data_IF_164726297369
#
_entry.id   IF_164726297369
#
_cell.length_a   1.000
_cell.length_b   1.000
_cell.length_c   1.000
_cell.angle_alpha   90.00
_cell.angle_beta   90.00
_cell.angle_gamma   90.00
#
_symmetry.space_group_name_H-M   'P 1'
#
loop_
_entity.id
_entity.type
_entity.pdbx_description
1 polymer ?
#
# COMPACT_ATOMS: atom_id res chain seq x y z
N UNK A 1 -29.41 -31.85 -38.95
CA UNK A 1 -29.32 -30.90 -38.96
C UNK A 1 -28.76 -30.68 -37.36
N UNK A 2 -28.74 -31.41 -36.23
CA UNK A 2 -28.77 -31.26 -34.81
C UNK A 2 -27.31 -30.83 -34.76
N UNK A 3 -26.09 -30.65 -35.06
CA UNK A 3 -24.89 -30.49 -34.92
C UNK A 3 -24.67 -28.69 -34.94
N UNK A 4 -25.23 -28.50 -35.95
CA UNK A 4 -25.67 -26.68 -36.38
C UNK A 4 -26.29 -26.35 -34.99
N UNK A 5 -27.47 -26.78 -34.28
CA UNK A 5 -27.98 -25.98 -33.72
C UNK A 5 -27.60 -26.31 -31.86
N UNK A 6 -26.12 -27.40 -31.93
CA UNK A 6 -26.02 -27.65 -30.58
C UNK A 6 -24.45 -26.54 -30.65
N UNK A 7 -23.89 -25.63 -31.60
CA UNK A 7 -22.92 -25.11 -31.86
C UNK A 7 -23.71 -23.80 -31.71
N UNK A 8 -24.78 -23.18 -32.33
CA UNK A 8 -25.84 -22.23 -32.16
C UNK A 8 -25.51 -22.42 -30.34
N UNK A 9 -26.30 -23.11 -30.27
CA UNK A 9 -26.81 -22.58 -28.33
C UNK A 9 -25.33 -22.74 -27.53
N UNK A 10 -23.98 -23.12 -27.57
CA UNK A 10 -22.72 -23.32 -27.15
C UNK A 10 -22.42 -21.82 -27.04
N UNK A 11 -22.49 -21.16 -28.81
CA UNK A 11 -21.90 -19.97 -29.18
C UNK A 11 -22.85 -18.67 -28.10
N UNK A 12 -24.29 -19.23 -28.26
CA UNK A 12 -25.39 -18.24 -27.35
C UNK A 12 -24.90 -18.42 -26.01
N UNK A 13 -24.49 -19.30 -25.46
CA UNK A 13 -24.40 -19.11 -24.25
C UNK A 13 -22.64 -18.71 -23.53
N UNK A 14 -22.15 -19.11 -24.44
CA UNK A 14 -20.46 -18.29 -24.37
C UNK A 14 -20.96 -17.00 -24.25
N UNK A 15 -21.84 -16.73 -25.66
CA UNK A 15 -21.83 -14.60 -25.53
C UNK A 15 -22.64 -14.63 -24.28
N UNK A 16 -23.15 -14.56 -23.67
CA UNK A 16 -23.50 -14.82 -22.68
C UNK A 16 -22.72 -14.72 -21.31
N UNK A 17 -22.06 -15.98 -21.48
CA UNK A 17 -20.92 -15.61 -20.24
C UNK A 17 -20.05 -14.74 -20.19
N UNK A 18 -19.91 -14.14 -21.58
CA UNK A 18 -18.78 -13.24 -21.70
C UNK A 18 -19.44 -11.56 -21.82
N UNK A 19 -20.65 -11.63 -22.08
CA UNK A 19 -21.38 -10.56 -21.74
C UNK A 19 -21.70 -10.32 -19.86
N UNK A 20 -21.40 -11.21 -19.19
CA UNK A 20 -21.76 -11.43 -18.00
C UNK A 20 -20.37 -10.85 -17.35
N UNK A 21 -19.31 -11.27 -17.47
CA UNK A 21 -18.00 -10.89 -17.62
C UNK A 21 -17.81 -9.42 -17.78
N UNK A 22 -18.61 -8.72 -19.05
CA UNK A 22 -18.00 -7.76 -19.41
C UNK A 22 -18.90 -6.64 -18.46
N UNK A 23 -20.17 -7.16 -18.67
CA UNK A 23 -20.87 -6.67 -17.29
C UNK A 23 -20.18 -6.49 -15.55
N UNK A 24 -19.66 -7.32 -15.25
CA UNK A 24 -18.97 -7.28 -13.76
C UNK A 24 -17.79 -6.30 -14.05
N UNK A 25 -16.65 -6.30 -15.01
CA UNK A 25 -15.77 -5.96 -15.22
C UNK A 25 -16.00 -4.34 -15.53
N UNK A 26 -17.29 -3.59 -16.02
CA UNK A 26 -17.91 -2.73 -16.29
C UNK A 26 -18.00 -1.97 -14.87
N UNK A 27 -19.29 -2.65 -14.06
CA UNK A 27 -20.00 -3.10 -12.54
C UNK A 27 -18.45 -2.28 -11.85
N UNK A 28 -17.26 -3.16 -11.65
CA UNK A 28 -16.23 -3.23 -10.76
C UNK A 28 -15.20 -2.45 -11.60
N UNK A 29 -15.08 -1.43 -12.25
CA UNK A 29 -14.39 -0.50 -13.38
C UNK A 29 -13.98 0.08 -12.09
N UNK A 30 -14.43 0.83 -11.44
CA UNK A 30 -14.66 2.13 -10.21
C UNK A 30 -13.73 1.74 -9.37
N UNK A 31 -13.60 0.05 -9.01
CA UNK A 31 -13.45 -0.53 -7.67
C UNK A 31 -12.17 -1.19 -7.94
N UNK A 32 -11.61 -1.79 -9.34
CA UNK A 32 -10.43 -1.98 -9.24
C UNK A 32 -9.01 -0.87 -9.25
N UNK A 33 -8.93 -1.42 -8.14
CA UNK A 33 -7.26 -0.03 -8.05
C UNK A 33 -5.83 -0.72 -8.78
N UNK A 34 -5.38 -0.19 -9.49
CA UNK A 34 -3.80 -0.50 -10.01
C UNK A 34 -2.92 0.34 -10.38
N UNK A 35 -1.95 0.79 -9.90
CA UNK A 35 -0.51 1.36 -10.27
C UNK A 35 -1.01 2.62 -11.46
N UNK A 36 -1.44 2.12 -12.40
CA UNK A 36 -1.84 3.23 -13.91
C UNK A 36 -2.97 3.91 -13.36
N UNK A 37 -3.69 3.75 -12.46
CA UNK A 37 -5.33 4.71 -12.09
C UNK A 37 -4.83 5.09 -11.18
N UNK A 38 -3.86 4.77 -10.56
CA UNK A 38 -3.23 5.50 -9.17
C UNK A 38 -1.94 6.77 -9.66
N UNK A 39 -1.56 6.50 -10.49
CA UNK A 39 -0.62 7.44 -11.05
C UNK A 39 -1.26 8.32 -11.90
N UNK A 40 -2.36 7.77 -12.55
CA UNK A 40 -3.25 9.11 -12.94
C UNK A 40 -3.94 10.04 -11.94
N UNK A 41 -4.39 9.14 -10.98
CA UNK A 41 -5.41 10.47 -10.27
C UNK A 41 -4.38 11.24 -9.76
N UNK A 42 -2.78 10.92 -9.40
CA UNK A 42 -1.97 11.41 -8.97
C UNK A 42 -1.40 13.06 -10.24
N UNK A 43 -1.21 12.48 -11.42
CA UNK A 43 -0.52 12.76 -12.49
C UNK A 43 -1.76 14.32 -12.89
N UNK A 44 -2.99 13.75 -12.75
CA UNK A 44 -4.08 14.77 -13.11
C UNK A 44 -4.77 15.50 -11.52
N UNK A 45 -4.19 15.60 -10.77
CA UNK A 45 -4.61 15.88 -9.62
C UNK A 45 -4.81 17.67 -9.79
N UNK A 46 -6.11 18.37 -9.47
CA UNK A 46 -6.94 19.05 -9.78
C UNK A 46 -6.39 20.34 -9.72
N UNK A 47 -5.58 20.59 -8.49
CA UNK A 47 -4.72 21.94 -8.28
C UNK A 47 -3.84 21.94 -9.31
N UNK A 48 -3.22 21.24 -10.04
CA UNK A 48 -1.88 21.48 -11.02
C UNK A 48 -2.78 22.42 -12.11
N UNK A 49 -4.48 22.38 -12.48
CA UNK A 49 -4.85 22.87 -13.61
C UNK A 49 -5.45 24.58 -12.88
N UNK A 50 -6.02 24.40 -11.39
CA UNK A 50 -6.44 25.47 -10.42
C UNK A 50 -5.74 25.61 -9.53
N UNK A 51 -5.08 26.58 -9.31
CA UNK A 51 -4.50 26.85 -7.56
C UNK A 51 -4.91 27.27 -6.72
N UNK A 52 -6.35 27.98 -7.30
CA UNK A 52 -7.73 28.26 -6.47
C UNK A 52 -8.47 26.74 -5.87
N UNK A 53 -8.18 25.99 -6.19
CA UNK A 53 -8.84 25.07 -5.64
C UNK A 53 -9.40 25.09 -4.54
N UNK A 54 -10.67 25.00 -4.02
CA UNK A 54 -11.08 24.55 -2.69
C UNK A 54 -10.67 24.03 -1.72
N UNK A 55 -10.36 24.04 -0.67
CA UNK A 55 -9.59 23.05 0.00
C UNK A 55 -10.47 21.75 0.35
N UNK A 56 -11.75 21.86 0.47
CA UNK A 56 -12.99 20.49 0.64
C UNK A 56 -12.22 19.72 -0.22
N UNK A 57 -12.40 20.55 -1.82
CA UNK A 57 -11.92 19.66 -3.17
C UNK A 57 -10.04 19.12 -3.20
N UNK A 58 -9.41 19.81 -2.85
CA UNK A 58 -8.47 19.22 -2.64
C UNK A 58 -9.03 18.06 -1.76
N UNK A 59 -9.16 18.35 -0.47
CA UNK A 59 -9.48 16.70 0.08
C UNK A 59 -10.09 15.73 -0.39
N UNK A 60 -11.05 15.81 -1.35
CA UNK A 60 -11.55 15.39 -1.79
C UNK A 60 -10.58 14.27 -2.86
N UNK A 61 -9.87 15.38 -3.35
CA UNK A 61 -8.98 14.56 -4.19
C UNK A 61 -8.00 13.49 -4.00
N UNK A 62 -7.64 14.18 -2.74
CA UNK A 62 -6.43 13.40 -1.41
C UNK A 62 -6.84 12.26 -1.30
N UNK A 63 -8.06 11.82 -0.67
CA UNK A 63 -8.77 11.20 -0.13
C UNK A 63 -8.72 9.76 -1.40
N UNK A 64 -8.83 10.07 -2.70
CA UNK A 64 -9.45 9.12 -3.41
C UNK A 64 -7.88 8.36 -4.03
N UNK A 65 -6.81 9.74 -3.71
CA UNK A 65 -5.87 9.14 -4.10
C UNK A 65 -5.05 8.66 -2.61
N UNK A 66 -5.16 8.48 -1.50
CA UNK A 66 -4.54 7.86 -0.24
C UNK A 66 -5.49 6.69 -0.47
N UNK A 67 -6.96 6.14 -0.83
CA UNK A 67 -7.91 5.33 -0.77
C UNK A 67 -7.18 3.98 -1.54
N UNK A 68 -6.78 4.25 -3.02
CA UNK A 68 -5.98 3.88 -4.59
C UNK A 68 -4.95 3.22 -4.05
N UNK A 69 -3.87 4.59 -3.22
CA UNK A 69 -2.79 3.54 -2.70
C UNK A 69 -2.87 2.95 -1.96
N UNK A 70 -3.35 2.82 -1.03
CA UNK A 70 -3.73 1.52 0.19
C UNK A 70 -4.20 0.47 -0.45
N UNK A 71 -5.49 0.35 -1.20
CA UNK A 71 -5.73 -0.46 -1.75
C UNK A 71 -4.82 -1.38 -2.89
N UNK A 72 -3.89 -0.82 -3.14
CA UNK A 72 -2.37 -1.34 -3.88
C UNK A 72 -2.32 -2.93 -3.15
N UNK A 73 -1.73 -4.34 -3.90
CA UNK A 73 -0.37 -5.14 -3.34
C UNK A 73 0.54 -4.46 -3.40
N UNK A 74 1.66 -5.19 -2.93
CA UNK A 74 3.15 -4.31 -2.55
C UNK A 74 3.48 -4.39 -3.91
N UNK A 75 3.38 -5.89 -4.39
CA UNK A 75 3.73 -5.78 -6.20
C UNK A 75 3.84 -4.49 -6.64
N UNK A 76 2.46 -3.88 -6.62
CA UNK A 76 1.69 -2.94 -7.60
C UNK A 76 2.35 -1.78 -6.97
N UNK A 77 2.94 -1.56 -5.48
CA UNK A 77 3.01 -0.49 -5.40
C UNK A 77 4.96 -0.30 -5.59
N UNK A 78 5.27 -1.59 -5.98
CA UNK A 78 6.64 -1.80 -6.21
C UNK A 78 6.94 -0.77 -7.64
N UNK A 79 6.23 -1.55 -8.80
CA UNK A 79 5.83 -1.03 -9.87
C UNK A 79 5.43 0.38 -10.29
N UNK A 80 4.46 0.47 -9.13
CA UNK A 80 4.12 2.10 -9.21
C UNK A 80 5.54 3.34 -8.77
N UNK A 81 6.45 2.33 -7.74
CA UNK A 81 7.51 3.34 -7.45
C UNK A 81 8.96 3.68 -8.91
N UNK A 82 8.64 2.32 -9.88
CA UNK A 82 9.81 2.09 -10.69
C UNK A 82 9.18 2.92 -11.92
N UNK A 83 8.03 2.94 -12.41
CA UNK A 83 7.61 3.56 -13.19
C UNK A 83 7.14 4.85 -13.02
N UNK A 84 6.70 4.83 -12.26
CA UNK A 84 6.05 6.70 -11.59
C UNK A 84 6.77 7.23 -10.75
N UNK A 85 7.86 7.34 -10.62
CA UNK A 85 8.90 8.02 -10.02
C UNK A 85 8.73 9.15 -9.56
N UNK A 86 8.85 9.80 -11.17
CA UNK A 86 8.62 11.58 -11.04
C UNK A 86 6.87 11.84 -11.07
N UNK A 87 5.69 10.92 -11.15
CA UNK A 87 4.21 11.06 -11.12
C UNK A 87 4.45 11.50 -9.35
N UNK A 88 5.35 10.37 -8.99
CA UNK A 88 4.96 10.60 -7.42
C UNK A 88 5.27 11.60 -6.72
N UNK A 89 6.68 12.12 -6.95
CA UNK A 89 7.13 12.94 -6.35
C UNK A 89 6.73 14.23 -6.96
N UNK A 90 6.24 15.15 -8.08
CA UNK A 90 5.66 16.04 -8.62
C UNK A 90 4.12 15.89 -7.71
N UNK A 91 3.66 15.06 -7.32
CA UNK A 91 1.97 15.19 -6.78
C UNK A 91 2.43 15.58 -5.42
N UNK A 92 3.92 14.73 -4.41
CA UNK A 92 3.79 14.96 -3.43
C UNK A 92 4.68 16.03 -2.67
N UNK A 93 5.00 16.71 -3.43
CA UNK A 93 5.52 18.10 -3.58
C UNK A 93 4.55 19.15 -4.06
N UNK A 94 3.62 18.59 -4.58
CA UNK A 94 2.61 19.74 -4.51
C UNK A 94 1.73 20.03 -3.92
N UNK A 95 1.57 19.10 -2.47
CA UNK A 95 1.01 18.73 -1.57
C UNK A 95 0.90 19.97 -0.16
N UNK A 96 0.23 20.53 -0.22
CA UNK A 96 0.60 21.36 1.66
C UNK A 96 1.60 20.38 2.80
N UNK A 97 1.83 20.81 3.78
CA UNK A 97 2.39 20.30 5.06
C UNK A 97 1.57 19.41 5.63
N UNK A 98 0.17 19.99 5.96
CA UNK A 98 -1.07 19.23 6.40
C UNK A 98 -1.23 18.32 5.56
N UNK A 99 -1.29 18.30 4.08
CA UNK A 99 -2.33 17.23 3.39
C UNK A 99 -1.14 16.31 3.07
N UNK A 100 0.49 16.11 3.06
CA UNK A 100 1.46 15.38 3.45
C UNK A 100 1.64 14.49 4.23
N UNK A 101 0.96 14.95 6.06
CA UNK A 101 1.04 14.84 7.31
C UNK A 101 -0.25 13.94 6.85
N UNK A 102 -1.53 14.07 6.51
CA UNK A 102 -2.16 12.84 6.18
C UNK A 102 -2.32 11.80 5.42
N UNK A 103 -1.76 12.23 4.18
CA UNK A 103 -1.47 11.05 2.97
C UNK A 103 -0.42 10.16 4.13
N UNK A 104 0.85 10.73 3.90
CA UNK A 104 1.87 9.75 5.42
C UNK A 104 0.93 9.08 5.91
N UNK A 105 0.46 9.75 7.12
CA UNK A 105 -0.53 8.99 8.08
C UNK A 105 -1.44 8.16 7.67
N UNK A 106 -1.93 8.29 6.87
CA UNK A 106 -2.88 7.27 6.38
C UNK A 106 -2.79 5.91 5.56
N UNK A 107 -1.80 6.20 4.69
CA UNK A 107 -0.91 5.14 4.16
C UNK A 107 -0.22 4.09 5.12
N UNK A 108 0.81 4.54 5.48
CA UNK A 108 1.92 4.48 6.68
C UNK A 108 1.01 3.91 7.69
N UNK A 109 -0.10 3.68 8.35
CA UNK A 109 -0.93 3.12 9.43
C UNK A 109 -1.84 2.37 8.53
N UNK A 110 -2.23 2.32 7.55
CA UNK A 110 -2.83 0.88 7.04
C UNK A 110 -2.08 0.00 6.13
N UNK A 111 -0.99 0.45 5.74
CA UNK A 111 -0.14 -0.48 5.11
C UNK A 111 0.99 -1.69 6.60
N UNK A 112 0.65 -0.53 7.57
CA UNK A 112 1.37 -1.41 8.69
C UNK A 112 0.63 -2.16 9.82
N UNK A 113 -0.82 -1.84 9.70
CA UNK A 113 -1.98 -2.93 9.95
C UNK A 113 -2.27 -3.99 8.76
N UNK A 114 -1.86 -3.85 7.63
CA UNK A 114 -1.83 -5.44 6.65
C UNK A 114 -0.87 -5.76 7.00
N UNK A 115 0.77 -5.28 7.84
CA UNK A 115 1.76 -5.78 7.89
C UNK A 115 1.56 -6.90 9.28
N UNK A 116 0.83 -6.06 10.57
CA UNK A 116 0.90 -6.73 12.07
C UNK A 116 -0.36 -8.06 11.50
N UNK A 117 -1.38 -7.76 10.67
CA UNK A 117 -2.49 -9.11 10.75
C UNK A 117 -1.53 -9.93 9.30
N UNK A 118 -0.70 -10.02 8.59
CA UNK A 118 0.22 -10.69 8.36
C UNK A 118 0.72 -11.58 8.93
N UNK A 119 1.69 -10.88 9.61
CA UNK A 119 2.61 -11.57 10.89
C UNK A 119 1.55 -12.63 11.65
N UNK A 120 0.56 -12.04 12.27
CA UNK A 120 -0.20 -12.97 13.45
C UNK A 120 -0.68 -14.07 12.35
N UNK A 121 -0.96 -14.18 11.49
CA UNK A 121 -1.25 -15.57 11.04
C UNK A 121 0.15 -16.50 10.66
N UNK A 122 1.56 -16.05 10.50
CA UNK A 122 2.02 -16.97 10.42
C UNK A 122 3.21 -17.65 11.50
N UNK A 123 3.18 -19.34 11.24
CA UNK A 123 4.02 -19.65 12.77
C UNK A 123 4.63 -18.76 13.21
N UNK A 124 4.86 -19.15 14.95
CA UNK A 124 6.10 -18.47 15.26
C UNK A 124 7.56 -18.40 14.81
N UNK A 125 7.93 -19.26 14.69
CA UNK A 125 9.09 -19.39 14.07
C UNK A 125 9.58 -18.83 12.30
N UNK A 126 8.00 -18.81 11.76
CA UNK A 126 8.74 -17.45 10.70
C UNK A 126 8.22 -16.26 11.11
N UNK A 127 7.28 -16.09 11.82
CA UNK A 127 7.17 -14.67 12.83
C UNK A 127 8.70 -14.46 12.98
N UNK A 128 9.19 -14.90 13.98
CA UNK A 128 10.73 -14.69 14.81
C UNK A 128 11.83 -14.15 13.80
N UNK A 129 11.99 -15.02 12.27
CA UNK A 129 12.56 -14.80 11.14
C UNK A 129 12.57 -13.77 10.46
N UNK A 130 11.25 -13.32 10.33
CA UNK A 130 10.94 -12.08 9.67
C UNK A 130 11.19 -10.81 10.29
N UNK A 131 10.51 -10.76 12.00
CA UNK A 131 10.94 -9.92 13.05
C UNK A 131 12.22 -9.75 13.14
N UNK A 132 13.02 -11.09 13.39
CA UNK A 132 14.49 -10.49 13.25
C UNK A 132 15.04 -9.92 12.50
N UNK A 133 15.20 -10.56 10.82
CA UNK A 133 15.18 -9.80 9.93
C UNK A 133 15.20 -7.98 9.79
N UNK A 134 13.71 -7.96 10.33
CA UNK A 134 13.47 -6.13 10.38
C UNK A 134 14.26 -5.78 11.69
N UNK A 135 14.55 -6.45 12.46
CA UNK A 135 15.26 -5.68 13.76
C UNK A 135 16.80 -5.52 12.92
N UNK A 136 16.96 -6.16 12.41
CA UNK A 136 18.81 -5.87 11.41
C UNK A 136 18.85 -4.98 10.62
N UNK A 137 17.42 -4.88 9.48
CA UNK A 137 17.69 -3.75 8.66
C UNK A 137 17.02 -2.23 9.42
N UNK A 138 16.45 -2.19 10.60
CA UNK A 138 16.59 -1.02 11.33
C UNK A 138 17.83 -0.65 11.93
N UNK A 139 18.27 -1.85 12.29
CA UNK A 139 19.88 -1.43 13.54
C UNK A 139 20.47 -0.82 12.43
N UNK A 140 20.59 -0.40 10.40
CA UNK A 140 21.09 -0.29 9.98
C UNK A 140 21.22 0.76 9.43
N UNK A 141 19.92 0.99 9.59
CA UNK A 141 19.10 2.61 9.15
C UNK A 141 18.90 3.67 9.82
N UNK A 142 18.97 3.25 11.64
CA UNK A 142 18.89 3.72 12.28
C UNK A 142 20.17 4.74 13.42
N UNK A 143 21.29 4.10 12.39
CA UNK A 143 22.88 4.92 12.77
C UNK A 143 22.77 6.22 12.65
N UNK A 144 21.45 7.23 12.41
CA UNK A 144 20.89 8.55 12.99
C UNK A 144 20.34 9.16 13.53
N UNK A 145 19.58 8.01 14.15
CA UNK A 145 18.19 8.19 14.37
C UNK A 145 18.19 7.60 16.63
N UNK A 146 18.75 8.21 17.85
CA UNK A 146 18.73 7.58 19.19
C UNK A 146 18.00 7.03 19.42
N UNK A 147 16.61 7.38 19.62
CA UNK A 147 15.40 7.03 19.43
C UNK A 147 15.11 5.86 19.24
N UNK A 148 15.25 5.52 17.72
CA UNK A 148 15.27 4.66 16.82
C UNK A 148 16.04 3.24 17.54
N UNK A 149 17.45 3.71 17.79
CA UNK A 149 18.41 2.68 18.43
C UNK A 149 18.16 1.99 19.57
N UNK A 150 17.46 3.08 20.56
CA UNK A 150 16.80 2.41 22.21
C UNK A 150 16.25 1.33 21.95
N UNK A 151 14.90 1.54 20.75
CA UNK A 151 13.72 0.81 21.02
C UNK A 151 14.64 -0.43 19.88
N UNK A 152 15.62 -0.85 19.31
CA UNK A 152 16.01 -1.67 18.51
C UNK A 152 16.83 -2.78 19.44
N UNK A 153 17.70 -1.33 20.16
CA UNK A 153 19.11 -2.89 21.00
C UNK A 153 18.32 -3.42 22.43
N UNK A 154 17.01 -4.03 22.21
CA UNK A 154 16.54 -4.91 22.97
C UNK A 154 16.79 -6.03 22.45
N UNK A 155 16.99 -7.01 23.41
CA UNK A 155 16.77 -8.62 22.88
C UNK A 155 15.30 -9.05 21.60
N UNK A 156 16.03 -9.86 20.87
CA UNK A 156 14.71 -10.08 19.90
C UNK A 156 13.68 -10.55 20.21
N UNK A 157 13.15 -11.01 21.00
CA UNK A 157 12.01 -11.32 21.65
C UNK A 157 10.78 -10.81 22.60
N UNK A 158 11.69 -9.63 23.10
CA UNK A 158 11.57 -8.28 23.69
C UNK A 158 10.95 -7.33 22.32
N UNK A 159 12.21 -7.78 21.12
CA UNK A 159 11.59 -6.40 20.35
C UNK A 159 10.52 -7.06 19.09
N UNK A 160 9.84 -8.58 19.44
CA UNK A 160 9.11 -9.37 18.84
C UNK A 160 7.44 -8.88 19.39
N UNK A 161 7.69 -8.91 20.93
CA UNK A 161 7.24 -8.16 21.78
C UNK A 161 5.88 -6.60 21.47
N UNK A 162 7.33 -5.68 21.59
CA UNK A 162 7.14 -4.40 21.57
C UNK A 162 6.91 -4.28 19.55
N UNK A 163 7.45 -4.84 19.11
CA UNK A 163 6.97 -4.36 17.82
C UNK A 163 5.58 -4.92 17.26
N UNK A 164 4.92 -6.01 18.04
CA UNK A 164 3.15 -6.10 17.72
C UNK A 164 2.60 -5.23 18.76
N UNK A 165 2.79 -5.07 20.08
CA UNK A 165 2.00 -3.73 20.58
C UNK A 165 2.30 -2.17 20.63
N UNK A 166 3.54 -2.20 20.64
CA UNK A 166 4.11 -0.75 20.91
C UNK A 166 4.45 -0.14 19.63
N UNK A 167 5.07 -0.62 18.72
CA UNK A 167 5.27 -0.43 16.74
C UNK A 167 4.54 0.78 16.44
N UNK A 168 3.17 0.12 16.56
CA UNK A 168 2.33 0.57 16.03
C UNK A 168 1.78 1.84 16.47
N UNK A 169 1.66 2.12 17.96
CA UNK A 169 1.30 3.41 18.75
C UNK A 169 2.52 4.07 18.59
N UNK A 170 3.69 3.83 18.35
CA UNK A 170 5.37 4.50 17.92
C UNK A 170 4.64 5.20 16.51
N UNK A 171 4.36 4.07 15.35
CA UNK A 171 3.94 4.71 14.62
C UNK A 171 2.80 5.67 13.87
N UNK A 172 1.70 5.66 15.14
CA UNK A 172 1.17 6.77 15.01
C UNK A 172 0.90 7.84 15.68
N UNK A 173 1.95 8.25 16.50
CA UNK A 173 2.07 9.22 17.47
C UNK A 173 3.72 9.69 16.82
N UNK A 174 4.22 9.21 15.84
CA UNK A 174 5.82 9.70 15.53
C UNK A 174 5.56 10.36 14.50
N UNK A 175 6.17 11.48 14.31
CA UNK A 175 6.37 12.85 13.74
C UNK A 175 6.55 12.38 11.96
N UNK A 176 6.25 13.16 11.15
CA UNK A 176 6.04 13.03 9.69
C UNK A 176 7.43 12.53 9.12
N UNK A 177 8.29 13.32 9.37
CA UNK A 177 9.73 13.09 9.20
C UNK A 177 9.90 11.41 9.30
N UNK A 178 9.90 10.79 10.52
CA UNK A 178 10.07 9.37 10.97
C UNK A 178 9.20 8.88 10.03
N UNK A 179 7.86 9.07 9.96
CA UNK A 179 7.11 8.42 9.34
C UNK A 179 7.70 8.11 7.87
N UNK A 180 8.11 8.95 6.97
CA UNK A 180 8.49 9.01 6.00
C UNK A 180 9.89 8.27 5.86
N UNK A 181 10.80 7.68 6.25
CA UNK A 181 11.78 7.08 6.81
C UNK A 181 11.79 6.09 7.16
N UNK A 182 10.57 5.62 7.61
CA UNK A 182 10.09 4.28 8.15
C UNK A 182 8.60 3.64 6.87
N UNK A 183 8.56 4.10 5.64
CA UNK A 183 7.37 3.58 5.09
C UNK A 183 8.09 2.93 4.00
N UNK A 184 9.61 2.80 3.57
CA UNK A 184 10.16 1.81 2.93
C UNK A 184 10.18 0.79 3.45
N UNK A 185 10.59 0.69 5.05
CA UNK A 185 10.73 -0.49 5.53
C UNK A 185 9.82 -1.68 5.72
N UNK A 186 8.54 -0.82 6.07
CA UNK A 186 7.24 -1.47 5.80
C UNK A 186 6.84 -2.06 4.71
N UNK A 187 6.62 -1.28 3.52
CA UNK A 187 6.55 -2.07 2.35
C UNK A 187 7.98 -3.31 2.11
N UNK A 188 8.91 -3.24 2.51
CA UNK A 188 9.60 -4.49 2.36
C UNK A 188 9.42 -5.52 3.52
N UNK A 189 8.58 -5.29 4.34
CA UNK A 189 8.02 -6.43 5.36
C UNK A 189 6.80 -6.73 4.37
N UNK A 190 6.13 -6.53 3.86
CA UNK A 190 5.15 -6.94 3.21
C UNK A 190 5.67 -7.94 2.39
N UNK A 191 6.72 -7.55 1.26
CA UNK A 191 6.85 -8.43 0.41
C UNK A 191 7.96 -9.08 0.96
N UNK A 192 8.29 -9.48 2.06
CA UNK A 192 8.92 -10.64 2.64
C UNK A 192 7.79 -11.60 2.70
N UNK A 193 6.82 -11.40 4.09
CA UNK A 193 5.55 -11.97 4.06
C UNK A 193 4.97 -12.88 2.78
N UNK A 194 4.86 -12.20 1.96
CA UNK A 194 4.33 -12.70 0.35
C UNK A 194 4.97 -13.55 -0.49
N UNK A 195 6.12 -13.49 -0.09
CA UNK A 195 7.14 -14.42 -0.43
C UNK A 195 7.08 -15.86 0.33
N UNK A 196 6.67 -15.47 1.76
CA UNK A 196 6.72 -17.09 2.16
C UNK A 196 5.59 -17.28 2.24
N UNK A 197 4.43 -17.31 1.36
CA UNK A 197 3.18 -17.58 1.05
C UNK A 197 3.39 -18.22 -0.01
N UNK A 198 4.00 -17.98 -0.88
CA UNK A 198 4.32 -18.71 -2.36
C UNK A 198 5.61 -20.19 -2.26
N UNK A 199 5.58 -20.50 -0.94
CA UNK A 199 6.34 -21.49 -0.43
C UNK A 199 5.66 -23.08 -0.17
#
# INVERSE_FOLDING_TARGET
MPVQRLWLQVAAFLALVWGAVTVVMWVTEDSVFSPEKTLSLMENAPWFADESLGEKQRQEHLDKVINSVIKLDFNQRGSMREDGLETMDRFFKSLTDEEKGEYVTRTVEENFKAVMKGLEKLPPDDRRRIIGGIQREMKKRATKNPEMQMLLDQDAASFEKSFTKDMGLFFKEAPLSMKLEMAPMLEGMQGRMQGMRMR
#
